data_IF_020532407964
#
_entry.id   IF_020532407964
#
_cell.length_a   1.000
_cell.length_b   1.000
_cell.length_c   1.000
_cell.angle_alpha   90.00
_cell.angle_beta   90.00
_cell.angle_gamma   90.00
#
_symmetry.space_group_name_H-M   'P 1'
#
loop_
_entity.id
_entity.type
_entity.pdbx_description
1 polymer ?
#
# COMPACT_ATOMS: atom_id res chain seq x y z
N UNK A 1 13.33 -0.61 -16.28
CA UNK A 1 13.39 -1.18 -14.63
C UNK A 1 13.74 -2.25 -15.15
N UNK A 2 14.76 -3.10 -14.33
CA UNK A 2 15.14 -4.48 -14.13
C UNK A 2 14.19 -5.33 -13.42
N UNK A 3 13.48 -6.36 -14.69
CA UNK A 3 12.51 -6.96 -13.90
C UNK A 3 13.32 -8.35 -13.37
N UNK A 4 13.57 -8.34 -11.77
CA UNK A 4 13.58 -8.87 -10.87
C UNK A 4 13.11 -10.66 -11.33
N UNK A 5 13.16 -11.07 -12.39
CA UNK A 5 12.24 -12.74 -12.17
C UNK A 5 12.81 -13.42 -11.19
N UNK A 6 12.98 -13.26 -9.75
CA UNK A 6 12.72 -14.41 -9.05
C UNK A 6 11.91 -15.68 -9.41
N UNK A 7 12.86 -16.63 -9.14
CA UNK A 7 12.04 -17.70 -9.37
C UNK A 7 10.37 -18.25 -9.09
N UNK A 8 9.65 -18.89 -9.93
CA UNK A 8 8.12 -18.47 -9.99
C UNK A 8 7.87 -19.27 -8.02
N UNK A 9 8.59 -19.98 -7.83
CA UNK A 9 8.55 -20.58 -7.13
C UNK A 9 9.07 -20.17 -5.37
N UNK A 10 9.74 -18.69 -5.44
CA UNK A 10 10.19 -17.87 -4.37
C UNK A 10 9.34 -17.92 -3.04
N UNK A 11 10.10 -18.20 -2.27
CA UNK A 11 8.49 -18.79 -0.53
C UNK A 11 7.06 -18.91 -1.17
N UNK A 12 6.95 -19.97 -1.87
CA UNK A 12 5.72 -20.15 -2.22
C UNK A 12 4.89 -20.40 -1.05
N UNK A 13 5.35 -20.91 0.23
CA UNK A 13 4.27 -20.98 1.41
C UNK A 13 4.12 -20.15 1.90
N UNK A 14 4.88 -18.34 1.84
CA UNK A 14 4.64 -17.61 2.52
C UNK A 14 3.99 -16.59 1.13
N UNK A 15 4.10 -16.48 0.32
CA UNK A 15 3.56 -16.27 -0.87
C UNK A 15 1.85 -16.45 -0.65
N UNK A 16 1.94 -17.61 -1.06
CA UNK A 16 0.69 -17.93 -0.71
C UNK A 16 -0.63 -17.98 0.54
N UNK A 17 0.27 -18.02 1.66
CA UNK A 17 -0.23 -17.08 3.05
C UNK A 17 -0.60 -15.38 3.05
N UNK A 18 0.67 -15.19 2.28
CA UNK A 18 0.01 -13.58 2.45
C UNK A 18 -1.19 -13.13 0.73
N UNK A 19 -1.13 -13.77 0.02
CA UNK A 19 -2.26 -13.96 -0.69
C UNK A 19 -3.59 -14.01 -0.09
N UNK A 20 -3.40 -15.98 0.84
CA UNK A 20 -4.90 -15.77 1.60
C UNK A 20 -5.32 -14.44 2.44
N UNK A 21 -4.39 -14.00 2.86
CA UNK A 21 -4.54 -12.95 4.02
C UNK A 21 -5.45 -11.64 3.17
N UNK A 22 -4.92 -11.73 2.01
CA UNK A 22 -5.29 -10.10 1.04
C UNK A 22 -6.48 -10.27 0.34
N UNK A 23 -6.89 -11.91 0.42
CA UNK A 23 -8.20 -12.18 -0.31
C UNK A 23 -9.22 -12.10 1.09
N UNK A 24 -8.71 -12.48 2.20
CA UNK A 24 -9.50 -12.58 2.99
C UNK A 24 -10.11 -10.85 3.96
N UNK A 25 -9.28 -9.75 3.20
CA UNK A 25 -9.07 -8.47 4.02
C UNK A 25 -8.45 -8.72 5.30
N UNK A 26 -7.83 -9.86 5.56
CA UNK A 26 -6.89 -9.67 6.99
C UNK A 26 -5.12 -8.61 7.16
N UNK A 27 -5.56 -8.18 8.39
CA UNK A 27 -3.86 -7.54 8.42
C UNK A 27 -3.24 -8.83 9.33
N UNK A 28 -1.31 -8.69 8.73
CA UNK A 28 -0.50 -9.68 9.44
C UNK A 28 0.61 -9.15 9.47
N UNK A 29 0.97 -9.56 10.29
CA UNK A 29 2.73 -9.67 10.30
C UNK A 29 3.93 -10.33 9.54
N UNK A 30 4.84 -10.17 8.93
CA UNK A 30 5.99 -10.45 8.67
C UNK A 30 7.26 -10.18 9.18
N UNK A 31 7.38 -11.34 10.51
CA UNK A 31 8.29 -10.96 10.89
C UNK A 31 9.59 -11.77 10.52
N UNK A 32 11.05 -11.54 10.37
CA UNK A 32 12.18 -12.22 10.81
C UNK A 32 13.45 -11.48 10.67
N UNK A 33 14.94 -12.41 11.08
CA UNK A 33 15.72 -11.35 11.30
C UNK A 33 16.43 -10.44 9.92
N UNK A 34 17.32 -9.58 10.05
CA UNK A 34 18.02 -8.55 9.11
C UNK A 34 18.00 -9.22 8.24
N UNK A 35 18.26 -8.94 7.02
CA UNK A 35 18.95 -9.69 5.79
C UNK A 35 18.07 -11.39 5.34
N UNK A 36 16.87 -11.33 5.79
CA UNK A 36 16.48 -12.90 5.52
C UNK A 36 15.50 -12.74 4.31
N UNK A 37 15.73 -11.42 3.41
CA UNK A 37 14.77 -11.40 2.10
C UNK A 37 13.54 -10.74 2.38
N UNK A 38 13.12 -10.15 3.54
CA UNK A 38 11.75 -10.09 3.25
C UNK A 38 11.27 -8.83 2.38
N UNK A 39 12.21 -7.77 2.02
CA UNK A 39 11.88 -7.05 0.92
C UNK A 39 12.04 -7.86 -0.10
N UNK A 40 12.44 -8.94 -0.50
CA UNK A 40 12.53 -9.52 -2.15
C UNK A 40 11.55 -10.09 -1.93
N UNK A 41 10.73 -10.42 -0.92
CA UNK A 41 9.36 -11.16 -0.72
C UNK A 41 8.18 -10.01 -1.09
N UNK A 42 8.37 -8.69 -0.48
CA UNK A 42 7.42 -8.09 -0.49
C UNK A 42 7.75 -7.62 -2.34
N UNK A 43 8.83 -7.53 -2.94
CA UNK A 43 8.95 -7.19 -4.51
C UNK A 43 8.25 -7.99 -5.08
N UNK A 44 8.29 -9.50 -5.03
CA UNK A 44 8.25 -10.91 -5.62
C UNK A 44 6.61 -10.79 -5.42
N UNK A 45 5.65 -10.65 -4.27
CA UNK A 45 4.25 -10.23 -3.96
C UNK A 45 4.12 -8.94 -4.99
N UNK A 46 4.42 -7.76 -5.25
CA UNK A 46 4.31 -7.00 -6.23
C UNK A 46 4.53 -7.32 -7.36
N UNK A 47 5.03 -8.25 -7.89
CA UNK A 47 5.30 -8.57 -9.21
C UNK A 47 3.49 -8.91 -10.08
N UNK A 48 3.19 -8.42 -11.25
CA UNK A 48 2.05 -8.86 -12.07
C UNK A 48 2.19 -9.98 -12.59
N UNK A 49 3.22 -10.61 -12.72
CA UNK A 49 3.26 -12.30 -13.30
C UNK A 49 2.46 -13.20 -12.05
N UNK A 50 3.19 -13.01 -10.67
CA UNK A 50 2.95 -13.80 -9.31
C UNK A 50 1.81 -12.93 -8.78
N UNK A 51 1.25 -12.00 -8.95
CA UNK A 51 0.06 -11.46 -8.84
C UNK A 51 -1.06 -11.91 -9.25
N UNK A 52 -1.21 -12.22 -10.92
CA UNK A 52 -1.61 -12.95 -12.15
C UNK A 52 -2.10 -14.07 -11.03
N UNK A 53 -0.89 -14.77 -11.26
CA UNK A 53 -0.85 -16.30 -10.36
C UNK A 53 -1.85 -16.86 -9.23
N UNK A 54 -1.45 -15.78 -8.18
CA UNK A 54 -2.03 -16.21 -6.79
C UNK A 54 -3.55 -15.38 -6.74
N UNK A 55 -3.92 -13.99 -7.51
CA UNK A 55 -5.38 -13.84 -7.47
C UNK A 55 -6.32 -14.46 -8.73
N UNK A 56 -5.61 -14.74 -9.56
CA UNK A 56 -6.38 -14.98 -10.56
C UNK A 56 -7.73 -13.88 -11.13
N UNK A 57 -8.56 -14.07 -11.03
CA UNK A 57 -9.85 -13.21 -11.47
C UNK A 57 -10.06 -11.73 -10.66
N UNK A 58 -9.43 -11.85 -9.16
CA UNK A 58 -9.19 -10.88 -8.51
C UNK A 58 -8.08 -9.77 -8.51
N UNK A 59 -7.24 -10.21 -9.45
CA UNK A 59 -5.86 -9.61 -10.07
C UNK A 59 -6.25 -8.06 -10.58
N UNK A 60 -7.23 -7.71 -11.58
CA UNK A 60 -7.76 -6.87 -11.94
C UNK A 60 -8.52 -5.97 -10.72
N UNK A 61 -9.06 -6.28 -9.97
CA UNK A 61 -9.37 -5.27 -8.59
C UNK A 61 -8.88 -5.33 -7.66
N UNK A 62 -7.45 -5.62 -7.44
CA UNK A 62 -6.66 -5.46 -6.47
C UNK A 62 -5.33 -4.75 -6.80
N UNK A 63 -5.73 -4.01 -5.58
CA UNK A 63 -4.20 -2.81 -5.81
C UNK A 63 -3.39 -3.18 -4.33
N UNK A 64 -1.93 -3.56 -5.21
CA UNK A 64 -1.02 -3.91 -4.11
C UNK A 64 -0.03 -2.85 -4.52
N UNK A 65 0.23 -1.61 -2.73
CA UNK A 65 1.63 -0.72 -2.96
C UNK A 65 2.28 -1.28 -2.06
N UNK A 66 3.22 -0.93 -1.82
CA UNK A 66 4.35 -0.71 -0.75
C UNK A 66 5.00 0.19 -0.54
N UNK A 67 4.81 0.70 0.98
CA UNK A 67 4.81 1.90 1.55
C UNK A 67 6.33 1.78 2.08
N UNK A 68 7.72 2.12 1.93
CA UNK A 68 9.03 2.04 2.72
C UNK A 68 8.87 2.68 3.63
N UNK A 69 9.08 2.86 4.99
CA UNK A 69 8.65 3.76 6.31
C UNK A 69 10.37 4.29 6.35
N UNK A 70 11.43 3.30 5.84
CA UNK A 70 12.77 3.85 5.59
C UNK A 70 12.98 5.40 5.87
N UNK A 71 11.46 5.91 4.38
CA UNK A 71 12.11 7.32 4.47
C UNK A 71 10.98 8.27 5.22
N UNK A 72 10.57 8.21 5.89
CA UNK A 72 10.04 9.16 7.01
C UNK A 72 10.20 9.77 7.43
N UNK A 73 10.53 11.08 7.68
CA UNK A 73 11.66 12.30 7.93
C UNK A 73 10.62 12.36 9.77
N UNK A 74 9.95 11.65 9.83
CA UNK A 74 8.90 11.64 10.97
C UNK A 74 7.94 10.48 10.77
N UNK A 75 7.02 10.48 12.25
CA UNK A 75 6.35 9.53 12.59
C UNK A 75 4.74 10.19 12.57
N UNK A 76 4.85 11.35 12.24
CA UNK A 76 2.86 11.81 12.25
C UNK A 76 2.06 11.29 11.30
N UNK A 77 0.76 11.53 11.89
CA UNK A 77 -0.29 10.84 10.96
C UNK A 77 0.17 11.44 9.40
N UNK A 78 0.18 12.92 9.06
CA UNK A 78 0.60 13.47 7.93
C UNK A 78 1.36 13.05 7.39
N UNK A 79 2.77 12.76 7.73
CA UNK A 79 4.13 11.90 7.17
C UNK A 79 3.56 10.49 7.06
N UNK A 80 2.57 9.92 7.45
CA UNK A 80 2.51 8.45 7.30
C UNK A 80 1.53 8.45 6.23
N UNK A 81 0.42 8.67 5.85
CA UNK A 81 -0.66 9.22 5.32
C UNK A 81 0.36 10.02 3.91
N UNK A 82 1.02 10.50 3.72
CA UNK A 82 1.54 11.37 3.06
C UNK A 82 1.96 10.13 2.47
N UNK A 83 3.16 9.39 2.47
CA UNK A 83 3.91 8.21 2.26
C UNK A 83 2.75 7.13 1.58
N UNK A 84 1.68 6.63 2.39
CA UNK A 84 0.97 6.36 1.83
C UNK A 84 0.12 6.44 0.68
N UNK A 85 -0.16 8.20 0.33
CA UNK A 85 -0.90 8.31 -0.77
C UNK A 85 0.29 9.26 -2.05
N UNK A 86 1.51 9.12 -1.84
CA UNK A 86 2.75 8.67 -2.56
C UNK A 86 2.55 7.61 -3.68
N UNK A 87 2.57 6.30 -2.80
CA UNK A 87 2.74 4.85 -3.82
C UNK A 87 1.14 4.77 -4.43
N UNK A 88 0.26 5.21 -4.09
CA UNK A 88 -1.04 5.27 -4.40
C UNK A 88 -1.20 6.19 -6.19
N UNK A 89 -0.26 7.44 -6.26
CA UNK A 89 0.07 8.11 -6.91
C UNK A 89 0.79 7.64 -8.13
N UNK A 90 1.65 6.59 -7.58
CA UNK A 90 2.41 5.68 -8.64
C UNK A 90 1.80 5.07 -9.36
N UNK A 91 0.18 4.48 -9.23
CA UNK A 91 -0.93 3.81 -9.11
C UNK A 91 -1.07 3.77 -11.53
N UNK A 92 -0.49 5.61 -11.67
CA UNK A 92 -0.56 6.30 -13.14
C UNK A 92 0.11 4.78 -14.23
N UNK A 93 1.10 4.43 -14.21
CA UNK A 93 1.73 3.48 -14.69
C UNK A 93 0.52 1.99 -14.51
N UNK A 94 -0.45 1.33 -13.56
CA UNK A 94 -0.93 0.26 -13.59
C UNK A 94 -2.54 1.20 -13.71
N UNK A 95 -2.75 1.74 -14.20
CA UNK A 95 -4.25 2.36 -14.50
C UNK A 95 -5.06 1.51 -15.31
N UNK A 96 -4.64 1.13 -16.11
CA UNK A 96 -5.13 0.38 -17.73
C UNK A 96 -5.66 -1.18 -17.33
N UNK A 97 -4.57 -1.53 -16.40
CA UNK A 97 -5.01 -2.88 -15.48
C UNK A 97 -5.97 -2.84 -14.64
N UNK A 98 -6.36 -1.80 -13.77
CA UNK A 98 -6.89 -1.38 -12.64
C UNK A 98 -8.21 -0.56 -12.74
N UNK A 99 -8.44 -0.80 -14.15
CA UNK A 99 -9.72 0.14 -14.51
C UNK A 99 -10.14 1.22 -14.21
N UNK A 100 -8.26 2.27 -13.57
CA UNK A 100 -8.66 3.53 -13.18
C UNK A 100 -8.50 4.91 -14.07
N UNK A 101 -9.63 5.53 -13.87
CA UNK A 101 -10.11 6.74 -14.50
C UNK A 101 -8.87 7.80 -14.06
N UNK A 102 -8.44 8.80 -15.39
CA UNK A 102 -7.49 10.25 -15.19
C UNK A 102 -8.29 10.77 -13.87
N UNK A 103 -9.03 10.94 -13.71
CA UNK A 103 -10.20 12.05 -12.91
C UNK A 103 -9.77 11.23 -11.45
N UNK A 104 -10.03 9.70 -11.34
CA UNK A 104 -10.26 9.52 -9.82
C UNK A 104 -8.32 9.60 -9.36
N UNK A 105 -7.71 9.48 -10.69
CA UNK A 105 -6.10 9.92 -9.57
C UNK A 105 -5.80 11.47 -9.68
N UNK A 106 -6.41 12.01 -10.81
CA UNK A 106 -6.01 13.71 -10.60
C UNK A 106 -6.93 13.91 -9.07
N UNK A 107 -8.23 13.89 -8.91
CA UNK A 107 -9.34 13.78 -7.52
C UNK A 107 -8.27 13.20 -6.33
N UNK A 108 -7.48 12.51 -6.63
CA UNK A 108 -6.73 11.66 -4.92
C UNK A 108 -5.65 12.86 -4.91
N UNK A 109 -4.50 13.09 -5.99
CA UNK A 109 -4.05 14.32 -5.60
C UNK A 109 -3.84 15.04 -5.75
N UNK A 110 -5.36 16.31 -6.28
CA UNK A 110 -6.01 17.38 -5.10
C UNK A 110 -6.01 16.78 -3.81
N UNK A 111 -6.60 15.58 -3.27
CA UNK A 111 -7.15 15.45 -1.72
C UNK A 111 -5.77 15.36 -1.40
N UNK A 112 -5.00 14.94 -1.71
CA UNK A 112 -3.31 15.33 -0.79
C UNK A 112 -2.39 16.03 -0.80
N UNK A 113 -2.56 17.01 -2.03
CA UNK A 113 -2.18 18.60 -1.74
C UNK A 113 -2.83 19.35 -0.66
N UNK A 114 -4.37 19.27 -0.59
CA UNK A 114 -5.54 19.43 0.67
C UNK A 114 -4.70 18.69 1.82
N UNK A 115 -4.58 17.94 2.04
CA UNK A 115 -3.99 17.19 3.20
C UNK A 115 -2.76 17.79 3.76
N UNK A 116 -1.74 18.09 2.66
CA UNK A 116 -0.54 18.74 3.33
C UNK A 116 -0.82 20.38 3.85
N UNK A 117 -1.86 20.92 3.16
CA UNK A 117 -2.51 22.44 3.37
C UNK A 117 -2.35 22.28 4.93
N UNK A 118 -3.32 21.48 4.84
CA UNK A 118 -3.74 21.47 6.57
C UNK A 118 -2.74 21.20 7.63
N UNK A 119 -1.39 21.20 7.63
CA UNK A 119 -0.37 21.47 8.32
C UNK A 119 -0.83 20.53 9.07
N UNK A 120 -0.78 21.21 10.76
CA UNK A 120 -0.77 20.20 12.16
C UNK A 120 -2.38 19.96 12.24
N UNK A 121 -3.24 20.16 11.22
CA UNK A 121 -4.73 20.06 12.35
C UNK A 121 -5.12 18.40 11.55
N UNK A 122 -5.15 17.67 12.16
CA UNK A 122 -5.25 16.31 12.52
C UNK A 122 -6.73 15.62 12.15
N UNK A 123 -7.13 16.23 12.31
CA UNK A 123 -8.66 16.07 12.13
C UNK A 123 -9.01 16.14 10.30
N UNK A 124 -8.50 17.27 9.82
CA UNK A 124 -8.12 17.80 8.45
C UNK A 124 -6.99 16.39 7.26
N UNK A 125 -6.23 16.28 8.23
CA UNK A 125 -5.09 15.51 7.48
C UNK A 125 -6.31 13.76 7.10
N UNK A 126 -6.41 13.25 8.82
CA UNK A 126 -7.21 12.50 8.78
C UNK A 126 -8.84 12.44 7.40
N UNK A 127 -9.43 13.10 7.57
CA UNK A 127 -10.00 13.51 6.57
C UNK A 127 -9.49 13.15 5.27
N UNK A 128 -8.73 14.72 4.68
CA UNK A 128 -8.45 14.15 3.37
C UNK A 128 -7.69 12.67 3.07
N UNK A 129 -7.30 12.49 3.76
CA UNK A 129 -6.60 11.00 3.82
C UNK A 129 -8.22 9.60 3.45
N UNK A 130 -8.70 10.08 4.21
CA UNK A 130 -9.88 9.14 4.19
C UNK A 130 -10.86 9.05 2.52
N UNK A 131 -10.93 10.45 1.94
CA UNK A 131 -11.12 11.03 1.00
C UNK A 131 -10.58 10.13 -0.18
N UNK A 132 -9.33 10.54 -0.12
CA UNK A 132 -8.68 10.09 -1.10
C UNK A 132 -8.54 8.60 -1.09
N UNK A 133 -8.53 7.70 -0.27
CA UNK A 133 -8.49 5.98 -0.58
C UNK A 133 -10.03 5.73 -0.92
N UNK A 134 -11.22 6.63 -0.81
CA UNK A 134 -12.70 6.50 -0.82
C UNK A 134 -12.41 6.79 -2.28
N UNK A 135 -11.90 7.89 -3.21
CA UNK A 135 -11.89 7.96 -4.81
C UNK A 135 -11.53 6.33 -5.12
N UNK A 136 -10.42 5.85 -5.19
CA UNK A 136 -9.85 4.66 -4.93
C UNK A 136 -10.70 3.69 -4.98
N UNK A 137 -11.33 3.54 -3.92
CA UNK A 137 -12.26 2.36 -3.61
C UNK A 137 -13.79 2.47 -3.65
N UNK A 138 -14.25 3.78 -4.29
CA UNK A 138 -15.27 3.87 -4.94
C UNK A 138 -16.19 2.62 -5.79
N UNK A 139 -15.51 1.85 -6.51
CA UNK A 139 -15.78 0.76 -6.99
C UNK A 139 -16.00 -0.60 -6.20
N UNK A 140 -17.02 -1.17 -5.55
CA UNK A 140 -17.23 -1.86 -4.42
C UNK A 140 -16.42 -3.68 -4.55
N UNK A 141 -16.00 -3.67 -5.94
CA UNK A 141 -15.13 -4.72 -5.91
C UNK A 141 -13.82 -4.66 -5.53
N UNK A 142 -13.11 -3.08 -5.68
CA UNK A 142 -11.54 -3.46 -5.52
C UNK A 142 -11.20 -3.39 -4.04
N UNK A 143 -10.01 -4.38 -3.93
CA UNK A 143 -9.25 -4.33 -2.92
C UNK A 143 -7.96 -3.88 -2.43
N UNK A 144 -7.55 -3.16 -1.58
CA UNK A 144 -6.21 -1.97 -0.93
C UNK A 144 -5.39 -3.33 -0.27
N UNK A 145 -4.39 -3.45 -0.78
CA UNK A 145 -3.27 -3.97 0.20
C UNK A 145 -2.30 -3.02 0.17
N UNK A 146 -1.74 -2.91 1.35
CA UNK A 146 -0.58 -2.18 2.12
C UNK A 146 0.14 -2.59 2.48
N UNK A 147 1.29 -3.05 1.68
CA UNK A 147 2.61 -3.62 2.56
C UNK A 147 3.33 -2.89 2.91
N UNK A 148 3.63 -2.62 4.58
CA UNK A 148 4.03 -1.23 5.34
C UNK A 148 5.49 -2.18 5.43
N UNK A 149 6.85 -1.60 4.53
CA UNK A 149 7.87 -2.18 4.94
C UNK A 149 8.73 -1.25 6.02
N UNK A 150 9.33 -1.75 6.65
CA UNK A 150 10.58 -1.51 7.67
C UNK A 150 9.56 -0.53 8.75
N UNK A 151 8.22 -0.98 9.15
CA UNK A 151 7.15 -0.76 10.14
C UNK A 151 7.77 -0.39 11.86
N UNK A 152 8.51 -1.22 12.13
CA UNK A 152 8.93 -1.16 13.30
C UNK A 152 9.23 0.15 14.28
N UNK A 153 9.87 0.92 13.45
CA UNK A 153 9.97 2.36 13.82
C UNK A 153 8.84 3.13 14.14
N UNK A 154 7.94 3.43 13.12
CA UNK A 154 6.13 3.61 13.41
C UNK A 154 5.38 3.29 14.02
N UNK A 155 5.71 1.38 14.67
CA UNK A 155 5.37 0.83 15.21
C UNK A 155 5.46 1.73 16.97
N UNK A 156 6.98 2.16 17.11
CA UNK A 156 7.54 2.84 17.74
C UNK A 156 7.30 3.81 18.65
N UNK A 157 7.39 4.95 17.18
CA UNK A 157 7.21 6.24 17.84
C UNK A 157 5.81 7.27 17.64
N UNK A 158 5.09 6.16 16.37
CA UNK A 158 3.54 7.14 15.92
C UNK A 158 2.95 7.20 17.32
N UNK A 159 1.83 8.46 17.41
CA UNK A 159 1.27 8.51 18.36
C UNK A 159 0.30 7.35 18.49
N UNK A 160 0.19 6.63 20.25
CA UNK A 160 -0.99 5.93 19.86
C UNK A 160 -2.48 5.75 19.30
N UNK A 161 -2.86 7.17 19.17
CA UNK A 161 -4.10 7.50 18.71
C UNK A 161 -3.93 6.89 17.37
N UNK A 162 -2.76 6.81 16.52
CA UNK A 162 -2.85 6.51 15.06
C UNK A 162 -3.29 5.11 14.81
N UNK A 163 -3.06 4.00 15.90
CA UNK A 163 -3.76 2.71 15.55
C UNK A 163 -5.01 2.83 16.25
N UNK A 164 -5.70 3.71 16.86
CA UNK A 164 -6.64 3.44 17.40
C UNK A 164 -8.26 4.13 16.59
N UNK A 165 -8.08 4.23 15.31
CA UNK A 165 -8.57 4.62 13.97
C UNK A 165 -9.16 3.37 12.84
#
# INVERSE_FOLDING_TARGET
>A
MALNSQQRDFRKAEVKRIFGWARAGESASVIGISGVGKSNLFNHIRDPQTQGMYLGELNTDTIIVRVNFHYAPDFTDRTVYSLILEQLEMLDGEKERLGLADETLAAMSDLHEKMLDAGSDTLKVQRYFKLAVRQLLAHSSRRLVILCDQFDEVYREAEPRFFAN
#
